data_IF_442984017252
#
_entry.id   IF_442984017252
#
_cell.length_a   1.000
_cell.length_b   1.000
_cell.length_c   1.000
_cell.angle_alpha   90.00
_cell.angle_beta   90.00
_cell.angle_gamma   90.00
#
_symmetry.space_group_name_H-M   'P 1'
#
loop_
_entity.id
_entity.type
_entity.pdbx_description
1 polymer ?
#
# COMPACT_ATOMS: atom_id res chain seq x y z
N UNK A 1 -3.99 19.05 -0.91
CA UNK A 1 -3.62 19.13 -2.07
C UNK A 1 -2.37 19.06 -1.79
N UNK A 2 -1.25 18.20 -1.66
CA UNK A 2 0.12 18.23 -1.21
C UNK A 2 0.79 18.81 -2.73
N UNK A 3 1.36 20.12 -2.63
CA UNK A 3 2.19 21.06 -3.70
C UNK A 3 3.39 20.63 -3.78
N UNK A 4 3.50 19.24 -5.38
CA UNK A 4 4.84 18.31 -5.64
C UNK A 4 5.71 19.52 -6.41
N UNK A 5 5.12 20.67 -6.56
CA UNK A 5 5.85 21.81 -7.22
C UNK A 5 6.58 22.51 -5.80
N UNK A 6 7.16 21.75 -4.98
CA UNK A 6 7.81 22.18 -4.09
C UNK A 6 9.30 21.46 -3.53
N UNK A 7 9.34 20.17 -4.61
CA UNK A 7 10.09 19.60 -4.16
C UNK A 7 11.51 19.69 -5.39
N UNK A 8 12.29 20.16 -4.51
CA UNK A 8 13.53 20.17 -5.40
C UNK A 8 14.32 19.05 -5.88
N UNK A 9 15.85 19.32 -7.10
CA UNK A 9 16.06 18.46 -7.43
C UNK A 9 17.08 17.37 -6.43
N UNK A 10 17.35 18.06 -5.21
CA UNK A 10 18.08 16.96 -4.78
C UNK A 10 16.90 16.34 -3.69
N UNK A 11 15.84 17.10 -2.96
CA UNK A 11 14.79 16.37 -2.52
C UNK A 11 14.46 15.17 -3.60
N UNK A 12 14.41 15.07 -4.84
CA UNK A 12 13.71 14.10 -5.26
C UNK A 12 14.65 12.98 -5.92
N UNK A 13 15.68 13.38 -5.79
CA UNK A 13 16.99 12.31 -5.98
C UNK A 13 17.30 11.50 -4.32
N UNK A 14 17.32 12.61 -3.24
CA UNK A 14 17.13 11.49 -1.82
C UNK A 14 15.82 10.67 -1.86
N UNK A 15 14.59 10.95 -2.36
CA UNK A 15 13.55 10.10 -2.45
C UNK A 15 13.56 8.99 -3.16
N UNK A 16 14.07 9.61 -4.81
CA UNK A 16 14.41 8.18 -5.41
C UNK A 16 15.51 7.21 -4.68
N UNK A 17 16.50 7.84 -3.99
CA UNK A 17 17.61 6.65 -3.44
C UNK A 17 16.69 5.98 -2.24
N UNK A 18 16.00 6.60 -1.33
CA UNK A 18 15.78 5.92 -0.35
C UNK A 18 14.13 4.79 -0.65
N UNK A 19 13.77 5.36 -1.48
CA UNK A 19 12.91 3.74 -2.36
C UNK A 19 13.96 2.93 -2.73
N UNK A 20 14.72 2.94 -3.29
CA UNK A 20 15.56 2.11 -3.90
C UNK A 20 16.43 1.31 -2.58
N UNK A 21 16.84 2.31 -1.47
CA UNK A 21 17.44 1.37 -0.45
C UNK A 21 16.70 2.11 0.98
N UNK A 22 15.86 1.77 1.50
CA UNK A 22 15.75 2.80 2.69
C UNK A 22 16.35 2.17 4.12
N UNK A 23 17.32 1.09 3.35
CA UNK A 23 18.66 0.88 4.87
C UNK A 23 20.14 2.13 4.51
N UNK A 24 19.95 2.48 3.63
CA UNK A 24 21.18 3.50 3.30
C UNK A 24 21.41 4.35 4.13
N UNK A 25 22.72 4.64 4.59
CA UNK A 25 23.45 5.75 5.96
C UNK A 25 23.01 6.97 5.50
N UNK A 26 22.75 8.07 6.57
CA UNK A 26 22.52 9.12 5.94
C UNK A 26 24.30 9.86 5.47
N UNK A 27 25.29 9.04 5.63
CA UNK A 27 26.77 9.36 5.00
C UNK A 27 26.90 8.86 3.52
N UNK A 28 25.95 8.07 3.25
CA UNK A 28 26.02 7.59 1.81
C UNK A 28 24.76 8.15 1.10
N UNK A 29 23.80 8.38 1.62
CA UNK A 29 23.07 9.58 0.97
C UNK A 29 23.21 10.87 0.53
N UNK A 30 23.88 10.92 1.68
CA UNK A 30 24.71 12.85 1.58
C UNK A 30 25.87 12.72 0.29
N UNK A 31 26.63 11.77 0.42
CA UNK A 31 27.45 11.71 -0.72
C UNK A 31 26.69 11.35 -2.00
N UNK A 32 25.79 10.40 -1.96
CA UNK A 32 24.85 10.16 -3.49
C UNK A 32 24.36 11.88 -3.94
N UNK A 33 24.15 12.61 -3.17
CA UNK A 33 23.40 13.93 -3.45
C UNK A 33 24.16 15.18 -3.59
N UNK A 34 25.60 14.79 -3.23
CA UNK A 34 26.98 16.03 -3.19
C UNK A 34 26.34 16.99 -2.04
N UNK A 35 25.84 16.33 -0.93
CA UNK A 35 25.94 17.23 0.40
C UNK A 35 26.72 16.78 1.65
N UNK A 36 27.41 17.50 2.45
CA UNK A 36 27.27 17.03 3.53
C UNK A 36 26.52 16.17 4.71
N UNK A 37 27.04 15.42 5.45
CA UNK A 37 25.70 14.73 6.29
C UNK A 37 25.05 15.56 7.31
N UNK A 38 24.99 16.59 7.75
CA UNK A 38 24.15 17.99 8.49
C UNK A 38 23.21 18.31 7.31
N UNK A 39 22.99 19.00 6.07
CA UNK A 39 22.35 19.47 5.23
C UNK A 39 21.15 18.43 4.76
N UNK A 40 22.22 17.37 4.62
CA UNK A 40 21.49 15.53 3.93
C UNK A 40 20.74 15.40 5.26
N UNK A 41 20.76 14.95 6.25
CA UNK A 41 19.67 14.91 7.28
C UNK A 41 18.61 16.15 7.76
N UNK A 42 18.78 16.54 7.25
CA UNK A 42 17.91 17.81 7.78
C UNK A 42 17.11 17.98 6.43
N UNK A 43 17.23 17.69 5.17
CA UNK A 43 16.35 17.35 4.28
C UNK A 43 15.81 15.99 4.30
N UNK A 44 16.50 15.06 4.53
CA UNK A 44 15.61 13.97 5.45
C UNK A 44 14.07 13.91 5.97
N UNK A 45 14.59 14.61 7.01
CA UNK A 45 13.52 15.49 7.93
C UNK A 45 12.64 16.57 7.85
N UNK A 46 12.93 17.08 7.11
CA UNK A 46 11.83 17.97 6.07
C UNK A 46 11.02 17.17 5.58
N UNK A 47 11.46 15.88 4.45
CA UNK A 47 10.68 15.11 3.75
C UNK A 47 9.65 14.46 5.00
N UNK A 48 10.21 13.85 5.79
CA UNK A 48 9.31 12.67 6.44
C UNK A 48 7.99 13.87 6.81
N UNK A 49 8.63 15.52 7.93
CA UNK A 49 7.59 16.21 8.47
C UNK A 49 6.69 16.94 7.65
N UNK A 50 6.98 16.92 6.16
CA UNK A 50 6.26 17.29 5.23
C UNK A 50 5.22 16.00 4.18
N UNK A 51 5.65 14.90 4.73
CA UNK A 51 4.72 13.48 4.58
C UNK A 51 5.19 13.02 3.00
N UNK A 52 5.82 13.62 3.00
CA UNK A 52 6.50 12.58 1.36
C UNK A 52 7.21 11.46 1.86
N UNK A 53 7.48 11.43 2.88
CA UNK A 53 8.31 9.80 3.59
C UNK A 53 7.42 9.60 4.34
N UNK A 54 6.16 8.88 3.87
CA UNK A 54 4.98 7.94 5.08
C UNK A 54 5.48 6.65 5.85
N UNK A 55 6.46 6.20 5.77
CA UNK A 55 7.00 5.76 6.53
C UNK A 55 8.37 4.69 5.85
N UNK A 56 9.22 3.54 6.75
CA UNK A 56 9.89 2.66 5.92
C UNK A 56 10.01 1.57 6.45
N UNK A 57 9.67 0.30 5.67
CA UNK A 57 9.16 -1.04 5.88
C UNK A 57 10.19 -2.14 5.54
N UNK A 58 9.73 -3.13 6.15
CA UNK A 58 10.44 -4.27 5.85
C UNK A 58 9.55 -4.99 5.02
N UNK A 59 10.45 -5.58 3.45
CA UNK A 59 9.24 -6.27 2.65
C UNK A 59 9.63 -7.72 2.91
N UNK A 60 8.18 -8.89 3.42
CA UNK A 60 8.40 -10.11 3.39
C UNK A 60 8.40 -10.39 2.21
N UNK A 61 8.35 -12.04 2.15
CA UNK A 61 8.29 -13.45 1.10
C UNK A 61 7.40 -13.82 1.89
N UNK A 62 6.02 -13.24 1.33
CA UNK A 62 4.88 -14.09 2.14
C UNK A 62 4.69 -15.19 1.76
N UNK A 63 5.63 -16.24 0.71
CA UNK A 63 5.02 -17.85 0.60
C UNK A 63 6.56 -18.27 1.46
N UNK A 64 7.46 -17.77 1.64
CA UNK A 64 8.45 -18.26 3.37
C UNK A 64 7.85 -17.92 4.10
N UNK A 65 6.69 -17.17 4.70
CA UNK A 65 6.18 -17.27 5.57
C UNK A 65 5.04 -18.07 5.68
N UNK A 66 4.60 -19.18 4.43
CA UNK A 66 3.59 -19.85 4.72
C UNK A 66 1.90 -19.22 4.00
N UNK A 67 2.08 -18.05 3.61
CA UNK A 67 1.28 -17.18 3.05
C UNK A 67 0.70 -17.46 1.46
N UNK A 68 0.37 -18.37 1.20
CA UNK A 68 0.56 -19.09 0.00
C UNK A 68 -0.59 -18.51 -0.99
N UNK A 69 -1.72 -18.07 -0.87
CA UNK A 69 -2.98 -17.62 -1.29
C UNK A 69 -2.97 -15.89 -1.17
N UNK A 70 -3.10 -15.82 -3.04
CA UNK A 70 -3.09 -14.20 -2.97
C UNK A 70 -4.35 -14.12 -3.61
N UNK A 71 -5.53 -13.51 -2.93
CA UNK A 71 -6.92 -13.23 -3.87
C UNK A 71 -7.35 -11.56 -3.98
N UNK A 72 -7.52 -11.11 -5.01
CA UNK A 72 -8.33 -9.88 -4.97
C UNK A 72 -10.12 -10.58 -5.22
N UNK A 73 -10.51 -9.22 -4.38
CA UNK A 73 -12.19 -9.48 -3.91
C UNK A 73 -12.90 -8.73 -3.88
N UNK A 74 -13.77 -8.89 -5.55
CA UNK A 74 -14.58 -7.47 -5.31
C UNK A 74 -16.01 -8.06 -4.75
N UNK A 75 -16.03 -6.67 -3.52
CA UNK A 75 -17.30 -6.56 -2.83
C UNK A 75 -18.15 -5.49 -3.74
N UNK A 76 -19.34 -5.78 -3.74
CA UNK A 76 -20.49 -4.93 -4.02
C UNK A 76 -21.64 -4.58 -2.35
N UNK A 77 -22.16 -3.66 -1.99
CA UNK A 77 -23.02 -3.38 -1.07
C UNK A 77 -24.47 -3.37 -2.01
N UNK A 78 -25.94 -4.05 -0.87
CA UNK A 78 -26.94 -3.54 -1.50
C UNK A 78 -27.10 -2.39 -1.79
N UNK A 79 -26.44 -1.72 -0.67
CA UNK A 79 -26.65 -0.16 -0.57
C UNK A 79 -25.86 0.72 -0.50
N UNK A 80 -25.38 1.85 -1.79
CA UNK A 80 -24.20 2.50 -1.79
C UNK A 80 -24.60 3.75 -0.93
N UNK A 81 -24.74 3.87 0.77
CA UNK A 81 -25.16 4.93 1.52
C UNK A 81 -23.63 4.88 3.08
N UNK A 82 -23.46 6.16 2.71
CA UNK A 82 -22.86 6.54 3.92
C UNK A 82 -22.65 5.23 5.09
N UNK A 83 -23.43 5.28 5.86
CA UNK A 83 -23.61 4.57 7.04
C UNK A 83 -23.36 3.01 6.69
N UNK A 84 -23.53 2.32 5.08
CA UNK A 84 -23.26 1.01 4.99
C UNK A 84 -21.41 1.27 4.27
N UNK A 85 -20.85 2.13 3.91
CA UNK A 85 -19.36 2.06 3.68
C UNK A 85 -18.99 2.07 4.64
N UNK A 86 -18.83 2.80 6.02
CA UNK A 86 -18.54 3.13 7.33
C UNK A 86 -18.35 1.59 7.99
N UNK A 87 -19.64 1.52 7.74
CA UNK A 87 -19.74 -0.22 8.90
C UNK A 87 -19.04 -1.63 7.57
N UNK A 88 -18.63 -1.25 6.63
CA UNK A 88 -18.03 -1.98 6.08
C UNK A 88 -16.45 -1.89 5.92
N UNK A 89 -15.89 -0.58 5.82
CA UNK A 89 -14.52 0.14 5.53
C UNK A 89 -14.11 -0.25 7.48
N UNK A 90 -14.72 -0.17 8.35
CA UNK A 90 -14.56 -0.31 9.52
C UNK A 90 -14.17 -2.08 10.08
N UNK A 91 -15.08 -2.56 9.27
CA UNK A 91 -15.17 -4.31 9.21
C UNK A 91 -13.49 -4.82 8.85
N UNK A 92 -12.86 -4.20 7.89
CA UNK A 92 -12.37 -4.59 7.14
C UNK A 92 -10.60 -4.11 7.91
N UNK A 93 -10.64 -2.79 8.09
CA UNK A 93 -9.74 -2.25 8.70
C UNK A 93 -8.68 -3.03 9.44
N UNK A 94 -9.45 -3.34 10.64
CA UNK A 94 -8.90 -4.34 11.39
C UNK A 94 -8.50 -5.62 11.27
N UNK A 95 -8.90 -6.06 9.83
CA UNK A 95 -8.62 -7.24 9.47
C UNK A 95 -6.83 -7.80 8.98
N UNK A 96 -6.02 -8.54 9.49
CA UNK A 96 -4.70 -8.50 9.13
C UNK A 96 -4.68 -9.18 7.63
N UNK A 97 -5.49 -9.60 7.67
CA UNK A 97 -5.59 -10.99 5.91
C UNK A 97 -5.77 -9.85 4.58
N UNK A 98 -6.56 -8.59 5.29
CA UNK A 98 -6.94 -7.89 4.34
C UNK A 98 -5.52 -6.90 4.27
N UNK A 99 -4.81 -6.66 3.22
CA UNK A 99 -3.46 -6.31 2.62
C UNK A 99 -4.02 -4.61 2.39
N UNK A 100 -4.46 -4.54 1.64
CA UNK A 100 -5.43 -3.54 0.79
C UNK A 100 -7.09 -3.47 0.54
N UNK A 101 -7.28 -2.52 0.89
CA UNK A 101 -9.24 -1.95 0.75
C UNK A 101 -8.80 -0.88 0.22
N UNK A 102 -9.99 -0.81 -1.60
CA UNK A 102 -9.78 0.67 -2.40
C UNK A 102 -11.74 0.38 -2.31
N UNK A 103 -11.88 1.78 -2.30
CA UNK A 103 -12.94 2.17 -2.63
C UNK A 103 -12.88 2.31 -3.86
N UNK A 104 -13.77 1.72 -5.28
CA UNK A 104 -13.67 1.71 -6.13
C UNK A 104 -14.97 2.46 -7.36
N UNK A 105 -14.78 3.28 -8.25
CA UNK A 105 -15.75 3.33 -8.96
C UNK A 105 -16.05 2.09 -10.01
N UNK A 106 -17.39 2.24 -10.47
CA UNK A 106 -18.03 0.65 -11.54
C UNK A 106 -18.96 0.18 -10.83
N UNK A 107 -18.77 -1.27 -11.53
CA UNK A 107 -19.39 -2.60 -11.19
C UNK A 107 -19.49 -2.75 -9.51
N UNK A 108 -18.27 -2.87 -9.13
CA UNK A 108 -18.12 -2.91 -7.53
C UNK A 108 -17.92 -1.78 -6.50
N UNK A 109 -18.12 -1.88 -5.08
CA UNK A 109 -17.91 -0.55 -4.62
C UNK A 109 -16.63 -1.01 -3.71
N UNK A 110 -15.85 -1.99 -3.59
CA UNK A 110 -14.58 -2.07 -2.86
C UNK A 110 -13.66 -3.49 -3.84
N UNK A 111 -12.60 -3.15 -3.57
CA UNK A 111 -11.52 -4.62 -4.19
C UNK A 111 -10.93 -4.50 -2.79
N UNK A 112 -10.58 -5.60 -2.55
CA UNK A 112 -9.74 -6.07 -1.91
C UNK A 112 -8.43 -6.93 -1.93
N UNK A 113 -7.26 -6.84 -1.20
CA UNK A 113 -6.43 -7.74 -1.57
C UNK A 113 -6.35 -8.26 -0.26
N UNK A 114 -6.40 -10.09 -0.32
CA UNK A 114 -6.50 -10.74 0.86
C UNK A 114 -5.41 -11.62 0.74
N UNK A 115 -4.73 -11.49 2.00
CA UNK A 115 -3.51 -12.63 1.83
C UNK A 115 -3.88 -13.92 2.56
N UNK A 116 -3.64 -15.01 2.55
CA UNK A 116 -3.69 -16.46 3.32
C UNK A 116 -3.14 -17.53 3.76
N UNK A 117 -2.86 -18.38 4.39
CA UNK A 117 -1.95 -19.22 4.17
C UNK A 117 -2.56 -20.13 3.10
N UNK A 118 -4.25 -20.78 3.01
CA UNK A 118 -4.67 -21.80 1.86
C UNK A 118 -5.82 -21.52 1.59
N UNK A 119 -6.27 -22.26 1.00
CA UNK A 119 -8.00 -22.34 0.06
C UNK A 119 -8.92 -22.19 1.57
N UNK A 120 -8.81 -23.28 2.47
CA UNK A 120 -9.49 -23.18 3.84
C UNK A 120 -9.78 -22.03 4.80
N UNK A 121 -8.58 -21.30 4.71
CA UNK A 121 -8.24 -19.85 5.23
C UNK A 121 -8.95 -19.07 4.45
N UNK A 122 -9.16 -19.14 3.31
CA UNK A 122 -9.81 -17.97 2.56
C UNK A 122 -11.42 -18.25 1.99
N UNK A 123 -11.98 -19.62 2.20
CA UNK A 123 -13.37 -20.47 2.59
C UNK A 123 -13.67 -19.59 3.79
N UNK A 124 -13.04 -19.46 5.00
CA UNK A 124 -13.10 -18.87 6.75
C UNK A 124 -13.63 -17.81 6.06
N UNK A 125 -12.57 -16.72 5.92
CA UNK A 125 -12.41 -15.40 5.86
C UNK A 125 -14.13 -15.12 4.73
N UNK A 126 -14.17 -15.73 3.53
CA UNK A 126 -15.34 -15.41 2.98
C UNK A 126 -16.82 -15.52 3.81
N UNK A 127 -16.51 -16.76 4.17
CA UNK A 127 -18.23 -17.38 4.78
C UNK A 127 -18.52 -16.57 6.16
N UNK A 128 -17.23 -16.59 7.23
CA UNK A 128 -17.05 -16.14 8.69
C UNK A 128 -16.88 -14.93 8.61
N UNK A 129 -16.38 -13.94 8.17
CA UNK A 129 -15.51 -12.79 8.11
C UNK A 129 -17.03 -11.96 6.88
N UNK A 130 -16.21 -11.81 5.99
CA UNK A 130 -16.50 -10.74 4.44
C UNK A 130 -18.40 -11.16 4.56
N UNK A 131 -18.92 -12.41 4.20
CA UNK A 131 -20.37 -12.31 4.22
C UNK A 131 -21.37 -11.96 5.58
N UNK A 132 -20.73 -11.77 6.54
CA UNK A 132 -21.52 -11.27 7.79
C UNK A 132 -21.14 -9.78 8.13
N UNK A 133 -20.29 -9.10 7.13
CA UNK A 133 -20.66 -7.45 7.35
C UNK A 133 -22.10 -6.98 6.57
N UNK A 134 -22.69 -6.67 7.35
CA UNK A 134 -24.09 -6.03 7.52
C UNK A 134 -23.84 -5.30 5.80
N UNK A 135 -24.97 -5.32 5.24
CA UNK A 135 -24.99 -4.86 3.97
C UNK A 135 -23.90 -5.16 2.58
N UNK A 136 -23.44 -6.74 2.76
CA UNK A 136 -22.61 -7.01 1.70
C UNK A 136 -23.39 -7.70 0.24
N UNK A 137 -24.21 -7.18 -0.24
CA UNK A 137 -24.91 -8.56 -1.55
C UNK A 137 -24.39 -9.19 -2.23
N UNK A 138 -22.90 -8.58 -2.67
CA UNK A 138 -22.26 -9.31 -3.90
C UNK A 138 -20.69 -9.83 -3.35
N UNK A 139 -20.09 -10.75 -3.52
CA UNK A 139 -18.37 -10.81 -3.07
C UNK A 139 -18.35 -11.95 -4.35
N UNK A 140 -17.18 -11.50 -5.12
CA UNK A 140 -16.59 -11.47 -6.52
C UNK A 140 -15.17 -12.57 -5.86
N UNK A 141 -14.14 -13.49 -5.87
CA UNK A 141 -13.21 -13.58 -5.61
C UNK A 141 -12.02 -14.26 -6.99
N UNK A 142 -10.85 -13.38 -7.17
CA UNK A 142 -10.12 -14.14 -8.15
C UNK A 142 -8.90 -14.23 -7.52
N UNK A 143 -8.66 -15.44 -7.80
CA UNK A 143 -7.20 -16.13 -7.20
C UNK A 143 -6.01 -15.28 -8.14
N UNK A 144 -5.10 -14.95 -7.51
CA UNK A 144 -3.90 -14.40 -8.16
C UNK A 144 -2.90 -15.72 -8.49
N UNK A 145 -3.19 -16.11 -9.37
CA UNK A 145 -2.15 -17.27 -10.27
C UNK A 145 -0.65 -17.24 -9.87
N UNK A 146 0.11 -15.78 -10.61
CA UNK A 146 1.52 -15.44 -10.33
C UNK A 146 1.50 -13.63 -10.28
N UNK A 147 2.18 -13.28 -9.45
CA UNK A 147 2.05 -11.79 -9.30
C UNK A 147 3.66 -11.35 -10.67
N UNK A 148 2.92 -10.71 -11.56
CA UNK A 148 4.28 -10.45 -12.61
C UNK A 148 5.09 -9.62 -12.35
N UNK A 149 4.12 -8.46 -11.45
CA UNK A 149 5.42 -7.22 -11.33
C UNK A 149 5.04 -6.84 -9.69
N UNK A 150 5.87 -6.66 -9.28
CA UNK A 150 5.66 -5.68 -7.69
C UNK A 150 6.43 -4.66 -7.55
N UNK A 151 6.24 -3.44 -7.60
CA UNK A 151 7.27 -2.68 -7.44
C UNK A 151 6.81 -1.80 -6.08
N UNK A 152 7.00 -1.03 -5.09
CA UNK A 152 7.22 0.19 -4.31
C UNK A 152 7.12 1.07 -4.85
N UNK A 153 8.70 1.29 -5.68
CA UNK A 153 8.60 2.73 -5.84
C UNK A 153 8.26 3.35 -6.85
N UNK A 154 7.81 4.26 -6.74
CA UNK A 154 7.02 5.43 -6.96
C UNK A 154 7.57 6.51 -8.23
N UNK A 155 6.78 6.71 -9.63
CA UNK A 155 7.80 7.22 -10.34
C UNK A 155 7.91 8.82 -10.27
N UNK A 156 8.74 9.03 -9.92
CA UNK A 156 8.97 10.89 -9.44
C UNK A 156 9.60 11.60 -10.54
N UNK A 157 9.24 10.85 -11.46
CA UNK A 157 9.53 12.18 -13.01
C UNK A 157 11.06 12.48 -12.97
N UNK A 158 11.46 12.29 -14.41
CA UNK A 158 12.79 13.02 -14.35
C UNK A 158 12.83 14.14 -13.93
N UNK A 159 13.78 15.18 -13.65
CA UNK A 159 14.28 16.23 -13.07
C UNK A 159 14.46 16.71 -14.95
N UNK A 160 13.61 17.18 -15.44
CA UNK A 160 13.92 17.74 -16.62
C UNK A 160 14.99 18.45 -16.68
N UNK A 161 16.04 18.41 -17.54
CA UNK A 161 17.15 19.57 -17.10
C UNK A 161 16.86 20.73 -18.33
#
# INVERSE_FOLDING_TARGET
MTDVSTLDAIDRRILSLLQSDARMTNVDLARAVNLSPSPCLARVRALEQRGYISGYVTLLDAQRLGLQVSVFIRVRLERQIEAALETFERAMIDRPEVMECYLMTGDADYLLRVVVPDLPALQDFIVNTLSRVPGVGNIQSSIALKQVKYQTALPLGDVRR
#
